data_IF_274045500749
#
_entry.id   IF_274045500749
#
_cell.length_a   1.000
_cell.length_b   1.000
_cell.length_c   1.000
_cell.angle_alpha   90.00
_cell.angle_beta   90.00
_cell.angle_gamma   90.00
#
_symmetry.space_group_name_H-M   'P 1'
#
loop_
_entity.id
_entity.type
_entity.pdbx_description
1 polymer ?
#
# COMPACT_ATOMS: atom_id res chain seq x y z
N UNK A 1 18.81 -8.66 -7.91
CA UNK A 1 18.36 -7.25 -9.10
C UNK A 1 17.35 -8.75 -10.08
N UNK A 2 16.11 -7.79 -11.04
CA UNK A 2 15.20 -8.62 -11.30
C UNK A 2 16.20 -9.91 -12.65
N UNK A 3 17.25 -9.06 -12.95
CA UNK A 3 17.71 -10.23 -13.49
C UNK A 3 17.95 -11.44 -13.24
N UNK A 4 18.63 -11.31 -12.29
CA UNK A 4 19.27 -12.46 -10.90
C UNK A 4 17.79 -13.40 -10.27
N UNK A 5 17.05 -12.66 -10.09
CA UNK A 5 15.69 -13.13 -10.17
C UNK A 5 14.83 -14.58 -11.17
N UNK A 6 15.12 -13.54 -12.51
CA UNK A 6 14.86 -14.68 -13.50
C UNK A 6 15.57 -15.46 -13.77
N UNK A 7 17.09 -15.21 -13.56
CA UNK A 7 17.82 -16.27 -14.04
C UNK A 7 17.51 -17.69 -12.85
N UNK A 8 17.22 -17.07 -11.59
CA UNK A 8 17.03 -18.03 -10.50
C UNK A 8 16.19 -18.64 -10.87
N UNK A 9 14.78 -18.61 -10.91
CA UNK A 9 13.64 -18.73 -11.75
C UNK A 9 13.86 -19.87 -12.95
N UNK A 10 14.64 -19.48 -14.13
CA UNK A 10 15.20 -20.59 -15.09
C UNK A 10 16.25 -21.18 -14.82
N UNK A 11 17.21 -21.34 -13.74
CA UNK A 11 17.86 -22.12 -13.03
C UNK A 11 17.35 -23.36 -12.32
N UNK A 12 15.84 -22.68 -11.46
CA UNK A 12 15.17 -23.53 -10.67
C UNK A 12 14.59 -24.54 -11.32
N UNK A 13 14.31 -24.68 -12.66
CA UNK A 13 13.36 -25.67 -13.31
C UNK A 13 12.11 -25.77 -13.44
N UNK A 14 11.24 -26.38 -14.36
CA UNK A 14 9.42 -25.85 -13.96
C UNK A 14 9.26 -26.93 -13.05
N UNK A 15 10.27 -27.06 -11.93
CA UNK A 15 9.40 -27.76 -10.59
C UNK A 15 9.46 -27.27 -9.37
N UNK A 16 10.14 -25.98 -9.15
CA UNK A 16 10.81 -25.31 -8.41
C UNK A 16 9.93 -23.64 -8.00
N UNK A 17 9.07 -24.30 -7.22
CA UNK A 17 8.16 -22.40 -6.87
C UNK A 17 9.36 -21.86 -6.10
N UNK A 18 9.76 -20.80 -6.23
CA UNK A 18 10.73 -19.31 -5.76
C UNK A 18 9.54 -18.88 -5.14
N UNK A 19 8.41 -18.82 -4.88
CA UNK A 19 7.72 -18.46 -4.54
C UNK A 19 7.42 -18.97 -2.73
N UNK A 20 7.64 -17.51 -1.60
CA UNK A 20 7.67 -17.96 -0.14
C UNK A 20 5.89 -18.27 -0.47
N UNK A 21 4.62 -18.58 -0.54
CA UNK A 21 3.43 -18.32 -0.68
C UNK A 21 3.06 -17.19 0.52
N UNK A 22 3.58 -16.39 0.62
CA UNK A 22 3.89 -15.07 1.45
C UNK A 22 3.12 -13.84 0.72
N UNK A 23 2.39 -12.76 1.35
CA UNK A 23 2.01 -11.68 0.44
C UNK A 23 2.15 -10.37 1.20
N UNK A 24 2.09 -9.38 0.73
CA UNK A 24 2.39 -7.41 1.12
C UNK A 24 1.02 -6.66 0.75
N UNK A 25 0.73 -6.22 2.00
CA UNK A 25 0.22 -4.72 1.90
C UNK A 25 0.84 -3.57 1.82
N UNK A 26 0.88 -3.08 1.10
CA UNK A 26 1.52 -1.52 1.37
C UNK A 26 0.44 -0.65 1.31
N UNK A 27 0.26 -0.27 2.40
CA UNK A 27 -0.41 0.97 3.30
C UNK A 27 0.84 2.48 2.70
N UNK A 28 0.19 2.96 1.69
CA UNK A 28 0.69 4.38 1.52
C UNK A 28 0.09 5.53 2.30
N UNK A 29 0.68 6.07 2.77
CA UNK A 29 0.33 7.19 3.31
C UNK A 29 0.43 8.38 2.79
N UNK A 30 -0.29 8.81 1.66
CA UNK A 30 0.19 9.39 0.19
C UNK A 30 0.20 11.21 0.50
N UNK A 31 1.21 11.86 0.80
CA UNK A 31 1.65 13.49 1.30
C UNK A 31 2.54 13.46 1.66
N UNK A 32 3.36 12.69 2.31
CA UNK A 32 4.63 12.23 3.03
C UNK A 32 4.04 12.61 4.21
N UNK A 33 3.57 11.30 5.28
CA UNK A 33 3.71 11.28 6.55
C UNK A 33 4.62 11.51 7.66
N UNK A 34 4.32 12.39 8.61
CA UNK A 34 5.72 13.18 9.50
C UNK A 34 6.03 11.99 10.02
N UNK A 35 7.05 11.56 10.19
CA UNK A 35 7.71 10.62 10.96
C UNK A 35 7.65 10.95 12.27
N UNK A 36 7.37 12.24 12.69
CA UNK A 36 7.66 13.11 14.23
C UNK A 36 5.76 12.76 14.46
N UNK A 37 5.03 12.96 14.15
CA UNK A 37 3.54 12.88 14.35
C UNK A 37 3.21 11.19 14.16
N UNK A 38 4.19 10.26 13.86
CA UNK A 38 3.73 8.89 13.68
C UNK A 38 4.68 8.25 14.82
N UNK A 39 6.02 7.56 14.35
CA UNK A 39 6.39 6.82 15.11
C UNK A 39 7.79 7.16 16.03
N UNK A 40 8.22 8.54 15.65
CA UNK A 40 8.99 9.18 16.06
C UNK A 40 9.22 10.76 17.26
N UNK A 41 7.91 10.79 18.04
CA UNK A 41 7.66 12.12 18.30
C UNK A 41 8.45 12.98 19.11
N UNK A 42 9.73 12.68 19.66
CA UNK A 42 10.62 13.33 19.89
C UNK A 42 10.53 14.40 20.80
N UNK A 43 9.87 14.07 22.04
CA UNK A 43 9.23 14.84 23.52
C UNK A 43 10.51 15.26 23.96
N UNK A 44 11.39 15.54 23.99
CA UNK A 44 12.68 16.04 24.66
C UNK A 44 13.39 16.49 23.71
N UNK A 45 13.19 16.96 22.49
CA UNK A 45 13.36 17.96 21.60
C UNK A 45 12.34 19.80 22.03
N UNK A 46 13.52 20.68 21.72
CA UNK A 46 12.57 22.00 21.98
C UNK A 46 10.82 21.91 21.16
N UNK A 47 10.29 22.55 21.87
CA UNK A 47 8.87 22.99 21.29
C UNK A 47 8.41 22.79 19.75
N UNK A 48 9.08 23.66 19.11
CA UNK A 48 8.98 23.59 17.74
C UNK A 48 10.16 22.30 16.73
N UNK A 49 9.96 21.19 17.47
CA UNK A 49 10.44 20.25 16.81
C UNK A 49 9.63 18.85 16.83
N UNK A 50 9.32 18.68 18.37
CA UNK A 50 8.74 17.55 18.83
C UNK A 50 7.17 17.61 18.22
N UNK A 51 6.37 16.48 18.86
CA UNK A 51 4.86 16.36 18.25
C UNK A 51 4.41 17.17 19.07
N UNK A 52 3.59 17.86 18.09
CA UNK A 52 2.37 19.00 18.35
C UNK A 52 1.53 18.27 19.36
N UNK A 53 1.28 17.40 18.78
CA UNK A 53 -0.05 16.64 19.87
C UNK A 53 0.46 15.56 20.99
N UNK A 54 1.87 15.70 21.78
CA UNK A 54 2.88 14.78 22.41
C UNK A 54 2.46 13.70 22.01
N UNK A 55 2.89 12.27 22.56
CA UNK A 55 2.94 11.14 22.77
C UNK A 55 2.37 10.24 23.11
N UNK A 56 2.50 8.75 22.97
CA UNK A 56 1.72 7.58 23.63
C UNK A 56 2.71 6.80 23.95
N UNK A 57 2.33 5.98 25.07
CA UNK A 57 3.40 5.32 25.54
C UNK A 57 3.00 3.26 24.60
N UNK A 58 3.86 3.25 24.35
CA UNK A 58 3.73 1.81 23.41
C UNK A 58 4.08 0.50 24.57
N UNK A 59 3.70 -1.15 24.01
CA UNK A 59 4.43 -2.46 24.60
C UNK A 59 5.76 -2.30 24.90
N UNK A 60 6.69 -1.50 23.92
CA UNK A 60 7.99 -1.73 23.95
C UNK A 60 8.39 -0.68 25.16
N UNK A 61 9.56 -1.46 25.61
CA UNK A 61 9.92 -0.05 27.09
C UNK A 61 10.89 1.28 26.43
N UNK A 62 10.56 2.22 26.64
CA UNK A 62 11.04 3.40 26.04
C UNK A 62 10.98 3.40 25.01
N UNK A 63 9.96 3.11 24.30
CA UNK A 63 9.59 4.09 22.78
C UNK A 63 7.93 4.13 23.56
N UNK A 64 7.95 5.39 22.15
CA UNK A 64 6.84 6.37 21.94
C UNK A 64 6.53 6.64 21.04
N UNK A 65 4.76 6.14 20.58
CA UNK A 65 4.40 7.05 18.98
C UNK A 65 3.76 8.52 19.36
N UNK A 66 3.80 8.90 18.40
CA UNK A 66 2.70 10.17 18.32
C UNK A 66 1.53 9.83 19.32
N UNK A 67 0.67 10.99 19.21
CA UNK A 67 -0.11 10.97 20.68
C UNK A 67 -1.41 9.86 19.72
N UNK A 68 -1.46 10.02 18.34
CA UNK A 68 -3.16 9.73 17.73
C UNK A 68 -2.88 8.23 17.50
N UNK A 69 -1.76 7.41 17.76
CA UNK A 69 -1.52 5.96 17.71
C UNK A 69 -1.33 5.06 19.01
N UNK A 70 -2.98 5.37 19.81
CA UNK A 70 -2.59 4.58 21.06
C UNK A 70 -2.96 2.73 20.80
N UNK A 71 -3.46 2.56 19.69
CA UNK A 71 -3.91 1.21 19.30
C UNK A 71 -2.63 0.38 18.82
N UNK A 72 -1.85 0.98 17.62
CA UNK A 72 -0.72 0.86 17.48
C UNK A 72 0.36 0.56 18.65
N UNK A 73 0.33 1.53 19.32
CA UNK A 73 1.20 1.36 20.39
C UNK A 73 0.83 0.50 21.58
N UNK A 74 -0.21 -0.06 21.29
CA UNK A 74 -0.25 -1.34 22.73
C UNK A 74 -0.23 -2.51 21.60
N UNK A 75 -0.05 -2.90 20.63
CA UNK A 75 0.34 -3.79 18.94
C UNK A 75 2.01 -3.42 18.82
N UNK A 76 2.81 -2.56 19.65
CA UNK A 76 4.20 -2.02 19.09
C UNK A 76 5.24 -3.65 18.78
N UNK A 77 4.85 -3.98 20.10
CA UNK A 77 5.73 -5.96 19.97
C UNK A 77 5.38 -6.56 18.83
N UNK A 78 4.71 -6.44 18.30
CA UNK A 78 3.86 -7.26 16.82
C UNK A 78 4.28 -5.99 15.81
N UNK A 79 4.99 -5.18 15.82
CA UNK A 79 5.90 -4.05 14.87
C UNK A 79 7.27 -3.92 14.78
N UNK A 80 7.47 -3.79 13.32
CA UNK A 80 9.18 -3.85 13.74
C UNK A 80 9.33 -1.38 12.81
N UNK A 81 9.49 -0.83 14.04
CA UNK A 81 9.41 0.31 13.43
C UNK A 81 11.16 1.04 12.87
N UNK A 82 11.16 2.17 12.10
CA UNK A 82 12.44 2.26 11.40
C UNK A 82 12.65 4.06 11.63
N UNK A 83 13.48 3.85 11.92
CA UNK A 83 13.92 5.55 12.65
C UNK A 83 14.88 6.12 11.85
N UNK A 84 14.98 5.41 10.65
CA UNK A 84 16.42 5.68 9.72
C UNK A 84 16.47 5.87 8.39
N UNK A 85 15.05 5.34 8.22
CA UNK A 85 14.98 5.35 6.46
C UNK A 85 14.85 7.04 5.88
N UNK A 86 15.66 6.68 5.01
CA UNK A 86 16.39 8.06 4.10
C UNK A 86 15.75 7.55 2.21
N UNK A 87 16.01 8.60 1.65
CA UNK A 87 16.14 8.18 0.54
C UNK A 87 16.47 9.64 -0.09
N UNK A 88 16.55 10.79 0.63
CA UNK A 88 17.18 12.20 0.30
C UNK A 88 15.93 13.06 -0.64
N UNK A 89 14.78 12.50 -1.14
CA UNK A 89 13.99 13.27 -2.08
C UNK A 89 12.58 13.77 -1.48
N UNK A 90 12.27 14.72 -1.85
CA UNK A 90 11.33 15.74 -1.59
C UNK A 90 10.19 15.88 -1.96
N UNK A 91 9.98 15.69 -3.59
CA UNK A 91 9.25 15.98 -4.34
C UNK A 91 8.56 14.70 -4.49
N UNK A 92 6.64 14.95 -4.32
CA UNK A 92 5.67 13.98 -4.52
C UNK A 92 5.64 13.05 -5.73
N UNK A 93 6.15 13.37 -6.67
CA UNK A 93 5.94 12.71 -7.85
C UNK A 93 6.91 11.48 -7.90
N UNK A 94 7.81 12.02 -7.75
CA UNK A 94 9.66 11.11 -7.75
C UNK A 94 9.89 10.60 -6.86
N UNK A 95 9.54 11.07 -5.84
CA UNK A 95 9.78 10.51 -4.34
C UNK A 95 8.60 8.96 -4.04
N UNK A 96 7.18 9.33 -4.27
CA UNK A 96 6.37 8.45 -4.30
C UNK A 96 7.00 7.08 -5.66
N UNK A 97 7.14 7.25 -6.58
CA UNK A 97 7.45 6.35 -7.55
C UNK A 97 8.97 5.60 -6.96
N UNK A 98 9.86 6.25 -6.45
CA UNK A 98 10.96 6.13 -5.89
C UNK A 98 10.91 5.04 -4.52
N UNK A 99 9.98 5.74 -4.13
CA UNK A 99 9.46 4.63 -2.62
C UNK A 99 8.97 3.27 -3.39
N UNK A 100 8.02 3.28 -4.11
CA UNK A 100 6.93 2.13 -4.81
C UNK A 100 7.70 1.34 -5.35
N UNK A 101 8.84 1.42 -5.94
CA UNK A 101 9.97 0.92 -6.88
C UNK A 101 11.02 0.35 -5.98
N UNK A 102 10.88 1.00 -4.36
CA UNK A 102 12.22 0.26 -3.87
C UNK A 102 13.69 0.75 -4.66
N UNK A 103 13.72 1.90 -5.35
CA UNK A 103 15.07 2.50 -6.03
C UNK A 103 15.43 1.42 -7.18
N UNK A 104 14.78 0.06 -7.97
CA UNK A 104 15.36 -1.06 -8.73
C UNK A 104 15.31 -0.27 -9.94
N UNK A 105 16.20 -0.50 -10.68
CA UNK A 105 16.98 -0.13 -12.31
C UNK A 105 15.65 0.08 -13.28
N UNK A 106 14.62 -1.26 -12.94
CA UNK A 106 13.80 -1.23 -14.43
C UNK A 106 12.34 0.36 -13.74
N UNK A 107 12.68 0.93 -12.74
CA UNK A 107 11.74 1.59 -11.83
C UNK A 107 10.30 1.34 -12.21
N UNK A 108 10.09 -0.07 -11.52
CA UNK A 108 8.82 -0.64 -11.54
C UNK A 108 8.37 -0.89 -10.49
N UNK A 109 6.86 -0.29 -9.80
CA UNK A 109 6.81 -0.89 -8.75
C UNK A 109 6.87 -2.00 -8.14
N UNK A 110 7.21 -2.31 -6.91
CA UNK A 110 7.70 -3.73 -6.02
C UNK A 110 6.39 -4.88 -6.43
N UNK A 111 5.06 -4.64 -6.26
CA UNK A 111 3.99 -5.28 -7.24
C UNK A 111 3.71 -5.47 -7.97
N UNK A 112 4.35 -4.62 -9.49
CA UNK A 112 4.75 -4.81 -10.92
C UNK A 112 5.76 -5.86 -11.10
N UNK A 113 7.25 -6.18 -10.01
CA UNK A 113 8.05 -6.66 -9.98
C UNK A 113 7.22 -7.99 -9.70
N UNK A 114 7.16 -8.32 -8.46
CA UNK A 114 6.13 -9.78 -8.72
C UNK A 114 4.95 -9.95 -9.38
N UNK A 115 4.29 -9.77 -10.09
CA UNK A 115 2.92 -10.14 -11.12
C UNK A 115 4.20 -10.79 -12.43
N UNK A 116 5.27 -9.98 -12.38
CA UNK A 116 6.47 -10.03 -13.62
C UNK A 116 7.03 -11.71 -13.14
N UNK A 117 6.81 -11.41 -11.81
CA UNK A 117 7.60 -13.32 -11.28
C UNK A 117 6.80 -14.41 -11.35
N UNK A 118 5.27 -13.79 -10.44
CA UNK A 118 4.43 -14.66 -10.09
C UNK A 118 3.25 -14.69 -11.24
N UNK A 119 3.46 -14.24 -12.25
CA UNK A 119 2.48 -13.97 -13.13
C UNK A 119 1.36 -13.01 -12.66
N UNK A 120 0.60 -12.57 -14.19
CA UNK A 120 -0.37 -11.83 -13.83
C UNK A 120 -1.51 -12.04 -12.64
N UNK A 121 -2.18 -13.75 -12.50
CA UNK A 121 -2.49 -13.95 -12.13
C UNK A 121 -2.17 -15.53 -10.75
N UNK A 122 -3.13 -15.37 -9.78
CA UNK A 122 -2.90 -16.54 -8.84
C UNK A 122 -3.13 -18.15 -9.60
N UNK A 123 -2.65 -18.89 -10.06
CA UNK A 123 -3.28 -19.96 -10.66
C UNK A 123 -4.03 -20.83 -9.99
N UNK A 124 -4.13 -20.80 -8.86
CA UNK A 124 -5.03 -21.30 -8.29
C UNK A 124 -6.38 -20.74 -8.17
N UNK A 125 -6.30 -19.71 -7.79
CA UNK A 125 -7.97 -18.84 -7.36
C UNK A 125 -8.25 -17.76 -8.61
N UNK A 126 -7.36 -17.66 -9.81
CA UNK A 126 -7.77 -16.19 -10.66
C UNK A 126 -7.57 -15.11 -10.06
N UNK A 127 -7.50 -14.80 -8.74
CA UNK A 127 -7.13 -13.58 -8.28
C UNK A 127 -5.69 -12.46 -8.97
N UNK A 128 -5.68 -11.48 -9.49
CA UNK A 128 -4.76 -10.88 -9.48
C UNK A 128 -3.95 -10.95 -8.61
N UNK A 129 -2.67 -11.05 -9.22
CA UNK A 129 -1.12 -10.96 -8.32
C UNK A 129 -0.68 -9.65 -7.59
N UNK A 130 -1.38 -8.70 -8.26
CA UNK A 130 -0.65 -7.13 -8.07
C UNK A 130 -1.88 -5.84 -7.94
N UNK A 131 -2.79 -6.00 -6.91
CA UNK A 131 -4.01 -5.21 -6.54
C UNK A 131 -3.79 -3.95 -6.38
N UNK A 132 -4.47 -2.26 -6.58
CA UNK A 132 -4.51 -1.72 -5.81
C UNK A 132 -5.78 -1.23 -5.31
N UNK A 133 -6.20 -1.14 -4.12
CA UNK A 133 -7.23 -0.81 -3.22
C UNK A 133 -7.09 1.10 -2.95
N UNK A 134 -7.98 1.60 -3.68
CA UNK A 134 -8.32 2.82 -3.53
C UNK A 134 -9.46 3.39 -2.45
N UNK A 135 -9.98 4.18 -2.40
CA UNK A 135 -10.98 4.71 -1.15
C UNK A 135 -12.50 4.32 -2.55
N UNK A 136 -12.10 4.59 -3.38
CA UNK A 136 -13.47 4.87 -4.49
C UNK A 136 -13.95 2.80 -4.93
N UNK A 137 -13.01 2.65 -4.91
CA UNK A 137 -13.16 0.83 -4.46
C UNK A 137 -14.19 0.57 -3.57
N UNK A 138 -13.86 1.24 -2.52
CA UNK A 138 -15.25 1.18 -1.52
C UNK A 138 -16.43 1.70 -1.27
N UNK A 139 -16.89 2.29 -2.44
CA UNK A 139 -18.04 2.81 -2.70
C UNK A 139 -17.60 4.49 -3.52
N UNK A 140 -18.80 4.67 -4.38
CA UNK A 140 -18.77 5.47 -5.41
C UNK A 140 -18.59 7.15 -4.75
N UNK A 141 -18.75 6.82 -3.63
CA UNK A 141 -19.30 8.34 -2.34
C UNK A 141 -17.73 8.86 -1.88
N UNK A 142 -16.93 8.02 -2.00
CA UNK A 142 -15.45 8.05 -1.29
C UNK A 142 -14.56 8.24 -2.70
N UNK A 143 -13.68 9.37 -2.58
CA UNK A 143 -13.08 10.57 -3.42
C UNK A 143 -12.01 10.65 -2.56
N UNK A 144 -10.65 10.32 -4.05
CA UNK A 144 -9.56 10.60 -3.46
C UNK A 144 -8.79 11.86 -4.68
N UNK A 145 -9.02 12.57 -4.54
CA UNK A 145 -8.73 13.56 -5.66
C UNK A 145 -6.94 14.02 -5.80
N UNK A 146 -6.23 13.22 -4.54
CA UNK A 146 -5.24 13.89 -4.94
C UNK A 146 -4.28 12.19 -4.75
N UNK A 147 -5.24 11.39 -4.62
CA UNK A 147 -4.31 9.73 -5.29
C UNK A 147 -3.74 9.90 -6.76
N UNK A 148 -2.52 9.75 -7.39
CA UNK A 148 -1.94 9.47 -8.13
C UNK A 148 -1.93 8.13 -8.06
N UNK A 149 -2.58 7.26 -8.62
CA UNK A 149 -2.04 6.02 -8.70
C UNK A 149 -0.72 5.35 -9.65
N UNK A 150 -1.16 5.97 -10.52
CA UNK A 150 -0.25 5.76 -11.30
C UNK A 150 1.27 5.90 -11.08
N UNK A 151 1.59 6.81 -9.81
CA UNK A 151 3.00 6.71 -9.32
C UNK A 151 3.56 5.84 -8.87
N UNK A 152 2.37 4.60 -7.84
CA UNK A 152 2.30 3.75 -6.85
C UNK A 152 2.18 2.33 -7.55
N UNK A 153 1.75 2.66 -8.80
CA UNK A 153 1.66 1.13 -9.31
C UNK A 153 2.21 0.95 -10.75
N UNK A 154 3.37 1.83 -11.14
CA UNK A 154 3.94 2.43 -12.51
C UNK A 154 4.92 0.73 -12.52
N UNK A 155 4.67 0.36 -14.13
CA UNK A 155 5.00 -0.96 -14.41
C UNK A 155 6.78 -0.26 -14.40
N UNK A 156 7.13 0.73 -14.90
CA UNK A 156 8.63 1.40 -15.23
C UNK A 156 8.60 1.05 -16.86
N UNK A 157 9.88 0.35 -16.86
CA UNK A 157 10.45 -0.36 -17.87
C UNK A 157 9.79 -1.89 -18.36
N UNK A 158 8.61 -2.20 -17.80
CA UNK A 158 8.15 -3.73 -17.35
C UNK A 158 6.79 -3.35 -18.57
N UNK A 159 6.04 -4.21 -18.81
CA UNK A 159 4.97 -4.23 -20.19
C UNK A 159 3.74 -3.76 -19.14
N UNK A 160 2.56 -3.27 -19.59
CA UNK A 160 1.82 -2.10 -19.00
C UNK A 160 0.66 -3.53 -18.24
N UNK A 161 1.00 -4.65 -18.91
CA UNK A 161 0.08 -5.46 -18.50
C UNK A 161 0.41 -6.22 -16.92
N UNK A 162 1.79 -5.65 -16.38
CA UNK A 162 2.11 -6.30 -15.41
C UNK A 162 1.83 -5.09 -14.10
N UNK A 163 0.83 -3.48 -14.24
CA UNK A 163 0.28 -2.71 -13.88
C UNK A 163 -0.69 -3.69 -12.73
N UNK A 164 -1.12 -2.80 -11.47
CA UNK A 164 -1.45 -3.32 -10.52
C UNK A 164 -3.04 -2.97 -11.24
N UNK A 165 -4.06 -4.37 -10.89
CA UNK A 165 -5.39 -4.30 -10.97
C UNK A 165 -6.03 -3.38 -10.15
N UNK A 166 -6.98 -2.31 -10.57
CA UNK A 166 -7.35 -1.33 -9.48
C UNK A 166 -9.15 -1.72 -10.11
N UNK A 167 -9.99 -1.74 -8.26
CA UNK A 167 -11.00 -2.61 -9.14
C UNK A 167 -11.68 -0.97 -8.37
N UNK A 168 -11.71 0.02 -8.60
CA UNK A 168 -12.39 0.99 -8.89
C UNK A 168 -12.72 1.73 -10.14
N UNK A 169 -12.22 1.17 -11.38
CA UNK A 169 -12.17 1.65 -12.68
C UNK A 169 -13.39 1.20 -13.49
N UNK A 170 -14.06 0.19 -12.90
CA UNK A 170 -15.15 -0.67 -13.20
C UNK A 170 -16.36 0.79 -12.96
N UNK A 171 -17.39 0.80 -13.67
CA UNK A 171 -19.06 0.88 -13.69
C UNK A 171 -19.47 0.50 -12.18
N UNK A 172 -19.71 -0.75 -12.11
CA UNK A 172 -20.05 -1.58 -10.87
C UNK A 172 -19.08 -3.05 -10.85
N UNK A 173 -17.79 -3.09 -10.58
CA UNK A 173 -16.96 -4.06 -10.62
C UNK A 173 -17.39 -4.88 -10.46
N UNK A 174 -18.82 -5.39 -8.97
CA UNK A 174 -19.37 -6.65 -8.97
C UNK A 174 -19.95 -7.45 -9.57
N UNK A 175 -21.09 -6.53 -10.58
CA UNK A 175 -21.43 -6.76 -11.77
C UNK A 175 -20.66 -7.42 -13.11
N UNK A 176 -19.95 -6.34 -12.79
CA UNK A 176 -18.94 -6.22 -14.38
C UNK A 176 -18.30 -8.14 -13.92
N UNK A 177 -17.90 -8.28 -12.68
CA UNK A 177 -17.21 -9.72 -12.21
C UNK A 177 -18.20 -10.54 -12.73
N UNK A 178 -19.71 -10.84 -12.39
CA UNK A 178 -20.64 -11.30 -12.61
C UNK A 178 -21.07 -12.38 -14.03
N UNK A 179 -20.63 -13.12 -14.11
CA UNK A 179 -20.94 -14.25 -15.24
C UNK A 179 -22.57 -13.83 -15.80
N UNK A 180 -22.79 -13.11 -16.70
CA UNK A 180 -24.38 -13.09 -16.72
C UNK A 180 -24.74 -14.12 -18.04
N UNK A 181 -24.13 -15.09 -18.12
CA UNK A 181 -24.34 -15.90 -19.80
C UNK A 181 -24.55 -17.38 -19.04
N UNK A 182 -24.84 -18.08 -19.67
CA UNK A 182 -25.01 -19.43 -18.84
C UNK A 182 -23.44 -20.25 -19.66
N UNK A 183 -22.68 -20.65 -18.79
CA UNK A 183 -21.41 -21.11 -18.71
C UNK A 183 -21.31 -21.56 -20.03
N UNK A 184 -21.55 -22.86 -20.57
CA UNK A 184 -21.35 -23.44 -21.90
C UNK A 184 -21.30 -22.33 -23.05
N UNK A 185 -22.38 -21.01 -23.03
CA UNK A 185 -22.44 -20.20 -24.10
C UNK A 185 -21.03 -18.87 -24.02
N UNK A 186 -20.12 -19.03 -22.53
CA UNK A 186 -19.19 -18.05 -22.15
C UNK A 186 -18.09 -19.05 -22.98
N UNK A 187 -18.00 -20.46 -22.35
CA UNK A 187 -17.16 -20.94 -22.80
C UNK A 187 -16.81 -21.02 -24.58
N UNK A 188 -18.11 -20.78 -25.05
CA UNK A 188 -18.12 -21.10 -26.51
C UNK A 188 -17.47 -19.87 -27.11
N UNK A 189 -17.88 -18.37 -26.82
CA UNK A 189 -17.74 -17.22 -27.17
C UNK A 189 -16.13 -17.19 -26.55
N UNK A 190 -15.65 -18.29 -25.67
CA UNK A 190 -14.06 -17.76 -25.29
C UNK A 190 -13.18 -18.36 -26.11
N UNK A 191 -13.64 -19.87 -26.24
CA UNK A 191 -13.26 -20.54 -27.50
C UNK A 191 -13.20 -19.65 -28.99
N UNK A 192 -13.90 -19.17 -29.36
CA UNK A 192 -14.49 -18.17 -30.63
C UNK A 192 -13.38 -17.46 -30.58
N UNK A 193 -12.96 -16.08 -29.42
CA UNK A 193 -12.07 -15.26 -29.28
C UNK A 193 -10.58 -15.97 -29.48
N UNK A 194 -10.24 -16.81 -28.98
CA UNK A 194 -8.94 -17.42 -29.07
C UNK A 194 -8.80 -18.13 -30.33
N UNK A 195 -9.80 -18.64 -30.97
CA UNK A 195 -9.51 -19.11 -32.31
C UNK A 195 -9.10 -17.97 -33.23
N UNK A 196 -9.78 -16.94 -33.04
CA UNK A 196 -10.16 -15.57 -34.02
C UNK A 196 -8.41 -14.83 -33.48
N UNK A 197 -8.52 -14.74 -32.41
CA UNK A 197 -6.52 -14.36 -31.85
C UNK A 197 -5.60 -14.86 -32.55
N UNK A 198 -5.76 -16.44 -32.60
CA UNK A 198 -5.03 -16.91 -33.46
C UNK A 198 -4.97 -17.08 -35.14
N UNK A 199 -5.95 -16.79 -35.51
CA UNK A 199 -6.21 -16.06 -36.68
C UNK A 199 -5.58 -14.51 -37.06
N UNK A 200 -5.65 -13.73 -36.24
CA UNK A 200 -4.93 -12.48 -35.80
C UNK A 200 -3.49 -12.50 -35.57
N UNK A 201 -2.86 -13.05 -34.62
CA UNK A 201 -1.60 -13.50 -34.76
C UNK A 201 -1.18 -14.26 -36.01
N UNK A 202 -1.53 -14.90 -36.20
CA UNK A 202 -1.17 -15.44 -37.85
C UNK A 202 -1.10 -14.50 -38.92
N UNK A 203 -1.65 -13.26 -38.90
CA UNK A 203 -1.96 -12.21 -39.92
C UNK A 203 -0.84 -11.28 -39.55
N UNK A 204 -0.76 -10.39 -38.18
CA UNK A 204 0.19 -9.55 -37.79
C UNK A 204 1.61 -10.08 -36.86
N UNK A 205 2.46 -9.87 -37.83
CA UNK A 205 3.64 -10.21 -37.19
C UNK A 205 3.77 -8.92 -35.73
N UNK A 206 3.53 -8.99 -34.58
CA UNK A 206 3.92 -8.32 -33.53
C UNK A 206 3.31 -7.29 -32.85
N UNK A 207 2.10 -6.88 -32.91
CA UNK A 207 1.78 -5.61 -32.75
C UNK A 207 0.59 -5.69 -31.26
N UNK A 208 -0.26 -7.45 -30.48
CA UNK A 208 -1.44 -7.20 -30.16
C UNK A 208 -1.03 -8.60 -28.78
N UNK A 209 0.06 -8.79 -28.65
CA UNK A 209 0.46 -9.50 -27.59
C UNK A 209 -0.19 -8.76 -26.06
N UNK A 210 -0.04 -7.21 -25.93
CA UNK A 210 -0.21 -7.02 -24.69
C UNK A 210 -2.36 -7.08 -24.17
N UNK A 211 -2.46 -6.74 -25.37
CA UNK A 211 -4.09 -6.88 -25.63
C UNK A 211 -4.67 -8.25 -25.06
N UNK A 212 -3.97 -9.45 -25.58
CA UNK A 212 -4.63 -10.74 -25.16
C UNK A 212 -4.26 -11.36 -23.53
N UNK A 213 -3.30 -10.52 -23.36
CA UNK A 213 -2.71 -10.48 -21.97
C UNK A 213 -3.77 -10.55 -21.18
N UNK A 214 -4.30 -8.74 -20.76
CA UNK A 214 -5.42 -8.03 -20.66
C UNK A 214 -6.62 -8.95 -20.70
N UNK A 215 -7.31 -9.31 -21.66
CA UNK A 215 -8.12 -10.21 -21.71
C UNK A 215 -8.41 -11.40 -21.24
N UNK A 216 -7.15 -12.05 -20.97
CA UNK A 216 -6.82 -13.54 -20.46
C UNK A 216 -6.75 -13.34 -18.51
N UNK A 217 -6.35 -12.02 -18.36
CA UNK A 217 -6.28 -11.49 -16.98
C UNK A 217 -7.96 -11.71 -16.84
N UNK A 218 -8.61 -11.09 -17.62
CA UNK A 218 -10.46 -10.43 -17.30
C UNK A 218 -10.91 -11.53 -17.14
N UNK A 219 -10.57 -12.89 -17.79
CA UNK A 219 -11.50 -14.16 -17.96
C UNK A 219 -11.15 -14.59 -17.06
N UNK A 220 -9.77 -14.91 -16.57
CA UNK A 220 -9.46 -15.73 -14.88
C UNK A 220 -10.16 -15.12 -13.93
N UNK A 221 -9.96 -13.78 -13.80
CA UNK A 221 -11.18 -13.02 -12.48
C UNK A 221 -12.44 -13.07 -13.17
N UNK A 222 -13.20 -13.44 -13.80
CA UNK A 222 -14.64 -13.58 -13.88
C UNK A 222 -14.82 -14.74 -13.88
N UNK A 223 -14.41 -16.53 -14.09
CA UNK A 223 -14.02 -17.28 -14.07
C UNK A 223 -14.17 -18.28 -12.64
N UNK A 224 -13.05 -17.21 -12.24
CA UNK A 224 -12.83 -17.77 -10.65
C UNK A 224 -13.43 -17.46 -9.82
N UNK A 225 -14.46 -17.05 -9.70
CA UNK A 225 -15.04 -16.25 -8.50
C UNK A 225 -15.07 -15.24 -8.01
N UNK A 226 -14.20 -14.75 -8.20
CA UNK A 226 -12.84 -13.66 -7.47
C UNK A 226 -13.90 -12.18 -6.72
N UNK A 227 -15.59 -12.13 -7.74
CA UNK A 227 -16.29 -11.31 -6.97
C UNK A 227 -16.82 -11.28 -5.51
N UNK A 228 -16.84 -12.86 -5.05
CA UNK A 228 -16.92 -12.64 -3.73
C UNK A 228 -16.34 -12.06 -2.51
N UNK A 229 -14.98 -11.91 -3.07
CA UNK A 229 -13.62 -11.18 -2.21
C UNK A 229 -13.66 -9.72 -1.92
N UNK A 230 -14.14 -9.45 -3.34
CA UNK A 230 -14.46 -8.07 -3.03
C UNK A 230 -16.16 -7.36 -2.39
N UNK A 231 -16.72 -8.71 -2.30
CA UNK A 231 -18.29 -8.45 -1.41
C UNK A 231 -17.90 -8.61 -0.23
N UNK A 232 -17.60 -7.56 0.74
CA UNK A 232 -17.63 -7.16 2.32
C UNK A 232 -18.35 -7.55 3.38
N UNK A 233 -19.77 -7.85 2.51
CA UNK A 233 -20.92 -8.10 2.87
C UNK A 233 -21.10 -9.06 3.90
N UNK A 234 -20.08 -10.58 3.98
CA UNK A 234 -20.23 -11.69 3.61
C UNK A 234 -19.25 -11.81 5.47
N UNK A 235 -18.51 -10.73 6.02
CA UNK A 235 -17.52 -10.45 6.91
C UNK A 235 -18.36 -10.79 8.15
N UNK A 236 -17.35 -10.76 9.18
CA UNK A 236 -17.64 -11.06 10.39
C UNK A 236 -17.97 -9.61 11.09
N UNK A 237 -19.52 -9.58 11.69
CA UNK A 237 -19.86 -8.42 12.35
C UNK A 237 -18.69 -7.58 13.06
N UNK A 238 -18.24 -8.45 14.45
CA UNK A 238 -17.62 -7.58 14.82
C UNK A 238 -16.26 -7.29 14.46
N UNK A 239 -15.74 -7.80 13.29
CA UNK A 239 -14.29 -7.44 12.44
C UNK A 239 -14.98 -5.93 11.19
N UNK A 240 -16.35 -6.56 11.37
CA UNK A 240 -16.68 -4.70 10.12
C UNK A 240 -16.82 -3.73 11.50
N UNK A 241 -16.92 -3.72 12.80
CA UNK A 241 -17.12 -3.12 14.00
C UNK A 241 -15.25 -2.58 13.90
N UNK A 242 -14.36 -3.75 14.42
CA UNK A 242 -13.36 -3.37 14.73
C UNK A 242 -12.69 -2.72 13.66
N UNK A 243 -12.48 -2.84 12.09
CA UNK A 243 -12.46 -1.80 11.19
C UNK A 243 -13.02 -0.36 10.51
N UNK A 244 -14.19 -0.39 12.03
CA UNK A 244 -15.04 0.84 11.01
C UNK A 244 -14.19 2.15 11.87
N UNK A 245 -13.72 2.92 10.14
CA UNK A 245 -13.32 4.24 10.59
C UNK A 245 -14.71 5.14 10.10
N UNK A 246 -15.88 4.68 9.57
CA UNK A 246 -17.14 5.63 9.28
C UNK A 246 -17.10 6.42 9.66
N UNK A 247 -17.26 6.35 11.38
CA UNK A 247 -17.08 7.78 12.06
C UNK A 247 -16.32 8.85 12.46
N UNK A 248 -14.96 8.94 11.44
CA UNK A 248 -13.74 9.71 11.35
C UNK A 248 -14.04 10.52 9.75
N UNK A 249 -14.69 12.13 10.35
CA UNK A 249 -15.19 12.32 8.83
C UNK A 249 -14.50 13.67 8.76
N UNK A 250 -13.87 14.32 8.10
CA UNK A 250 -13.86 15.87 7.72
C UNK A 250 -14.26 16.75 8.21
N UNK A 251 -13.95 17.94 9.23
CA UNK A 251 -14.71 18.75 10.07
C UNK A 251 -14.92 19.44 8.65
N UNK A 252 -16.78 19.83 9.01
CA UNK A 252 -17.68 21.04 7.84
C UNK A 252 -16.91 21.84 7.84
N UNK A 253 -15.92 22.91 8.67
CA UNK A 253 -14.81 23.78 8.63
C UNK A 253 -13.98 23.98 8.06
N UNK A 254 -13.38 22.91 7.69
CA UNK A 254 -12.01 22.82 7.07
C UNK A 254 -12.31 23.40 5.67
N UNK A 255 -11.60 24.08 5.53
CA UNK A 255 -11.68 25.03 3.94
C UNK A 255 -11.58 24.29 2.85
N UNK A 256 -12.32 24.31 1.94
CA UNK A 256 -12.81 23.68 0.70
C UNK A 256 -11.43 24.22 -0.23
N UNK A 257 -11.18 25.02 -0.39
CA UNK A 257 -9.76 25.73 -1.24
C UNK A 257 -8.64 26.16 -0.32
N UNK A 258 -7.80 25.94 -0.46
CA UNK A 258 -6.49 26.95 -0.28
C UNK A 258 -6.91 28.75 -0.85
N UNK A 259 -5.98 29.60 -0.01
CA UNK A 259 -6.27 31.26 -0.32
C UNK A 259 -5.85 31.33 -2.11
N UNK A 260 -5.08 30.28 -2.27
CA UNK A 260 -4.89 30.32 -4.34
C UNK A 260 -6.01 29.92 -5.42
N UNK A 261 -7.11 29.85 -4.32
CA UNK A 261 -8.23 28.78 -5.57
C UNK A 261 -8.13 27.31 -5.70
N UNK A 262 -6.82 26.78 -5.36
CA UNK A 262 -6.80 25.67 -5.26
C UNK A 262 -7.69 25.14 -4.33
N UNK A 263 -8.25 23.32 -4.78
CA UNK A 263 -8.95 22.46 -3.95
C UNK A 263 -8.13 22.07 -2.81
N UNK A 264 -8.46 22.26 -1.66
CA UNK A 264 -7.64 20.88 -0.76
C UNK A 264 -7.79 19.77 -0.97
N UNK A 265 -7.17 19.04 -1.07
CA UNK A 265 -7.32 17.64 -1.29
C UNK A 265 -8.72 16.68 -0.92
N UNK A 266 -9.52 16.05 -1.69
CA UNK A 266 -10.49 15.49 -1.00
C UNK A 266 -10.14 14.06 -0.50
N UNK A 267 -9.85 13.83 0.43
CA UNK A 267 -9.75 12.66 1.61
C UNK A 267 -10.55 12.05 1.85
N UNK A 268 -10.77 10.66 1.99
CA UNK A 268 -11.73 9.72 2.44
C UNK A 268 -11.20 8.91 3.74
N UNK A 269 -10.70 9.32 5.02
CA UNK A 269 -10.39 8.50 5.75
C UNK A 269 -11.38 7.44 6.75
N UNK A 270 -12.58 8.20 6.20
CA UNK A 270 -13.89 6.91 6.44
C UNK A 270 -13.58 5.48 5.54
N UNK A 271 -13.06 5.57 4.71
CA UNK A 271 -13.14 4.24 3.81
C UNK A 271 -12.11 3.41 4.17
N UNK A 272 -10.87 4.12 4.82
CA UNK A 272 -9.10 3.34 5.72
C UNK A 272 -9.88 1.55 5.81
N UNK A 273 -10.85 1.60 7.23
CA UNK A 273 -11.17 0.33 7.64
C UNK A 273 -11.37 -0.53 6.87
N UNK A 274 -12.48 0.13 5.78
CA UNK A 274 -12.57 -0.93 4.63
C UNK A 274 -11.73 -1.28 3.54
N UNK A 275 -11.01 -0.16 3.25
CA UNK A 275 -9.33 -0.61 2.68
C UNK A 275 -8.77 -1.47 2.94
N UNK A 276 -8.30 -1.68 3.98
CA UNK A 276 -7.26 -2.82 4.86
C UNK A 276 -8.25 -3.82 5.36
N UNK A 277 -9.19 -4.21 5.67
CA UNK A 277 -10.41 -5.23 5.13
C UNK A 277 -9.78 -5.60 3.80
N UNK A 278 -10.33 -5.21 3.24
CA UNK A 278 -10.28 -5.96 1.74
C UNK A 278 -8.73 -6.24 1.48
N UNK A 279 -7.74 -5.39 1.52
CA UNK A 279 -6.64 -6.03 1.68
C UNK A 279 -6.18 -7.40 2.25
N UNK A 280 -6.83 -7.59 3.52
CA UNK A 280 -6.66 -8.74 4.29
C UNK A 280 -6.88 -10.08 3.66
N UNK A 281 -8.29 -9.92 3.21
CA UNK A 281 -9.63 -10.46 2.36
C UNK A 281 -8.80 -11.05 0.62
N UNK A 282 -7.89 -10.44 0.09
CA UNK A 282 -7.42 -10.43 -1.23
C UNK A 282 -6.12 -11.36 -0.69
N UNK A 283 -5.11 -10.73 0.16
CA UNK A 283 -3.91 -11.45 0.48
C UNK A 283 -4.02 -12.59 0.62
N UNK A 284 -5.23 -12.93 1.84
CA UNK A 284 -5.96 -14.26 2.54
C UNK A 284 -6.73 -15.48 1.18
N UNK A 285 -7.16 -15.07 -0.20
CA UNK A 285 -7.75 -15.79 -0.98
C UNK A 285 -6.06 -15.92 -1.98
N UNK A 286 -5.30 -15.49 -2.12
CA UNK A 286 -4.02 -15.57 -2.67
C UNK A 286 -3.32 -14.64 -3.80
N UNK A 287 -3.98 -13.21 -3.60
CA UNK A 287 -3.33 -11.73 -4.21
C UNK A 287 -2.12 -11.31 -3.19
N UNK A 288 -1.08 -11.45 -4.26
CA UNK A 288 0.42 -11.66 -3.49
C UNK A 288 1.05 -10.20 -2.85
N UNK A 289 0.54 -9.14 -4.10
CA UNK A 289 1.36 -7.72 -3.81
C UNK A 289 -0.62 -6.95 -3.56
N UNK A 290 -0.40 -6.51 -2.30
CA UNK A 290 -1.77 -5.34 -2.66
C UNK A 290 -1.06 -3.98 -1.81
N UNK A 291 -1.39 -3.15 -2.71
CA UNK A 291 -1.37 -1.61 -2.16
C UNK A 291 -2.36 -0.65 -2.08
N UNK A 292 -2.23 -0.09 -0.99
CA UNK A 292 -3.74 0.89 -0.39
C UNK A 292 -3.47 2.08 -0.23
N UNK A 293 -4.22 3.49 -0.73
CA UNK A 293 -3.82 4.50 -0.57
C UNK A 293 -4.67 4.68 0.83
N UNK A 294 -3.62 6.06 1.05
CA UNK A 294 -4.62 7.05 2.48
C UNK A 294 -4.01 8.09 2.29
N UNK A 295 -4.92 9.28 1.48
CA UNK A 295 -4.15 10.42 0.83
C UNK A 295 -4.82 11.56 2.32
N UNK A 296 -4.06 12.32 1.87
CA UNK A 296 -4.25 13.87 2.69
C UNK A 296 -3.48 14.53 3.67
N UNK A 297 -1.86 13.57 4.02
CA UNK A 297 -0.60 13.49 4.66
C UNK A 297 0.30 14.83 4.24
N UNK A 298 -0.06 15.76 3.26
CA UNK A 298 0.47 17.17 2.83
C UNK A 298 -0.52 18.25 3.60
N UNK A 299 0.93 18.22 4.73
CA UNK A 299 -0.18 19.15 5.99
C UNK A 299 1.40 20.20 6.13
N UNK A 300 1.08 21.32 5.06
CA UNK A 300 1.97 22.45 4.81
C UNK A 300 1.70 23.73 5.88
N UNK A 301 0.58 23.80 6.42
CA UNK A 301 -0.38 24.65 7.02
C UNK A 301 -1.17 25.39 6.40
N UNK A 302 -1.30 26.71 6.74
CA UNK A 302 -2.14 27.58 6.27
C UNK A 302 -3.84 27.07 6.26
N UNK A 303 -3.94 26.63 5.40
CA UNK A 303 -5.68 25.79 4.80
C UNK A 303 -5.56 24.29 5.38
N UNK A 304 -4.16 23.84 5.80
CA UNK A 304 -4.54 22.42 6.22
C UNK A 304 -2.80 22.33 6.56
N UNK A 305 -2.83 22.31 7.95
CA UNK A 305 -1.50 22.22 8.97
C UNK A 305 -1.78 20.74 9.75
N UNK A 306 -0.90 20.99 10.38
CA UNK A 306 -0.55 19.36 11.34
C UNK A 306 -1.61 19.38 12.09
N UNK A 307 -2.22 20.36 12.58
CA UNK A 307 -3.78 20.33 13.66
C UNK A 307 -4.30 20.00 12.87
N UNK A 308 -5.38 20.33 11.77
CA UNK A 308 -6.26 19.82 11.23
C UNK A 308 -6.15 18.45 10.87
N UNK A 309 -5.03 17.89 9.98
CA UNK A 309 -4.84 16.80 9.84
C UNK A 309 -4.83 15.42 10.54
N UNK A 310 -3.19 15.47 11.82
CA UNK A 310 -3.47 14.89 12.43
C UNK A 310 -4.39 14.08 12.97
N UNK A 311 -5.49 14.95 13.93
CA UNK A 311 -6.67 14.41 14.79
C UNK A 311 -7.27 13.89 13.62
N UNK A 312 -7.77 13.95 12.33
CA UNK A 312 -8.22 12.68 11.40
C UNK A 312 -7.55 11.61 10.48
N UNK A 313 -6.70 11.95 10.05
CA UNK A 313 -6.11 10.33 9.63
C UNK A 313 -5.06 10.17 10.33
N UNK A 314 -4.49 10.21 11.53
CA UNK A 314 -3.74 9.63 12.44
C UNK A 314 -4.84 8.66 13.16
N UNK A 315 -5.74 9.05 13.76
CA UNK A 315 -6.82 8.07 14.38
C UNK A 315 -7.19 6.61 12.89
N UNK A 316 -7.81 7.41 12.27
CA UNK A 316 -7.77 6.50 11.01
C UNK A 316 -7.06 5.62 11.13
N UNK A 317 -5.65 6.02 10.78
CA UNK A 317 -4.59 4.69 10.62
C UNK A 317 -3.98 4.15 11.53
N UNK A 318 -4.70 4.65 12.72
CA UNK A 318 -4.12 3.74 14.16
C UNK A 318 -5.09 3.01 14.33
N UNK A 319 -6.63 3.23 13.65
CA UNK A 319 -7.72 2.25 13.86
C UNK A 319 -7.85 0.95 12.86
N UNK A 320 -7.54 1.36 11.41
CA UNK A 320 -7.25 0.52 10.21
C UNK A 320 -6.24 -0.55 10.53
N UNK A 321 -5.03 0.03 10.79
CA UNK A 321 -3.66 -0.49 10.71
C UNK A 321 -3.86 -1.78 11.88
N UNK A 322 -4.09 -1.30 12.90
CA UNK A 322 -4.17 -1.79 14.57
C UNK A 322 -5.35 -3.56 14.19
N UNK A 323 -6.53 -2.93 13.40
CA UNK A 323 -7.38 -3.75 13.18
C UNK A 323 -6.88 -5.07 12.37
N UNK A 324 -6.06 -4.29 11.34
CA UNK A 324 -5.39 -5.53 10.34
C UNK A 324 -4.16 -6.64 10.77
N UNK A 325 -3.88 -5.87 11.87
CA UNK A 325 -2.49 -6.82 12.74
C UNK A 325 -3.25 -8.03 13.32
N UNK A 326 -4.26 -7.28 14.24
CA UNK A 326 -5.13 -8.31 14.96
C UNK A 326 -6.18 -9.18 14.42
N UNK A 327 -6.54 -9.23 13.72
CA UNK A 327 -7.09 -9.79 11.98
C UNK A 327 -6.65 -10.52 11.48
N UNK A 328 -5.58 -10.35 11.20
CA UNK A 328 -4.52 -11.79 10.85
C UNK A 328 -3.93 -12.38 11.58
N UNK A 329 -3.33 -11.72 12.66
CA UNK A 329 -3.11 -12.77 14.03
C UNK A 329 -4.42 -13.79 14.47
N UNK A 330 -5.60 -13.32 14.46
CA UNK A 330 -6.89 -14.19 15.10
C UNK A 330 -7.25 -15.13 13.80
N UNK A 331 -6.86 -14.95 12.53
CA UNK A 331 -6.77 -15.99 11.58
C UNK A 331 -5.41 -16.79 11.64
N UNK A 332 -4.44 -17.01 11.76
CA UNK A 332 -3.08 -17.38 11.67
C UNK A 332 -2.37 -16.92 10.01
N UNK A 333 -2.73 -15.44 9.99
CA UNK A 333 -2.01 -14.40 8.92
C UNK A 333 -0.71 -14.23 9.43
N UNK A 334 -0.32 -13.76 10.55
CA UNK A 334 0.47 -12.98 10.53
C UNK A 334 2.39 -13.06 9.77
N UNK A 335 2.43 -14.50 9.78
CA UNK A 335 3.45 -15.03 9.05
C UNK A 335 3.35 -15.12 7.71
N UNK A 336 2.10 -14.95 6.93
CA UNK A 336 2.30 -15.41 6.17
C UNK A 336 2.07 -13.61 5.23
N UNK A 337 1.14 -12.35 5.85
CA UNK A 337 0.98 -11.22 5.49
C UNK A 337 1.81 -10.45 6.00
N UNK A 338 2.61 -9.55 5.04
CA UNK A 338 3.66 -8.32 5.38
C UNK A 338 3.06 -7.39 5.43
N UNK A 339 2.64 -6.80 6.33
CA UNK A 339 1.84 -5.37 6.51
C UNK A 339 3.14 -4.20 6.38
N UNK A 340 3.48 -3.29 5.60
CA UNK A 340 4.27 -1.93 5.13
C UNK A 340 3.63 -1.07 5.11
N UNK A 341 3.78 0.02 6.11
CA UNK A 341 3.15 1.25 6.62
C UNK A 341 4.40 2.38 5.93
N UNK A 342 4.00 3.15 5.21
CA UNK A 342 4.96 4.38 4.75
C UNK A 342 4.53 4.81 3.68
N UNK A 343 5.43 5.97 3.54
CA UNK A 343 4.51 7.35 2.33
C UNK A 343 5.86 7.69 1.34
N UNK A 344 5.60 8.91 0.47
CA UNK A 344 6.83 9.49 -0.66
C UNK A 344 8.08 10.08 0.32
N UNK A 345 7.66 10.51 1.71
CA UNK A 345 8.91 11.03 2.23
C UNK A 345 8.12 11.38 4.12
N UNK A 346 9.40 12.33 4.87
CA UNK A 346 8.80 12.47 5.87
C UNK A 346 8.77 14.25 5.58
N UNK A 347 8.57 15.12 7.09
CA UNK A 347 8.02 16.37 6.87
C UNK A 347 9.65 17.30 7.21
N UNK A 348 9.64 18.17 7.53
CA UNK A 348 10.66 18.91 7.96
C UNK A 348 10.67 18.93 9.07
N UNK A 349 11.39 18.54 10.14
CA UNK A 349 11.98 18.66 11.96
C UNK A 349 11.04 19.98 12.63
N UNK A 350 11.09 21.19 12.09
CA UNK A 350 10.90 22.37 12.27
C UNK A 350 9.20 22.27 11.70
N UNK A 351 8.39 22.64 12.95
CA UNK A 351 6.84 23.53 12.52
C UNK A 351 7.59 24.91 11.53
N UNK A 352 6.83 25.28 10.56
CA UNK A 352 6.67 26.17 10.16
C UNK A 352 5.55 27.39 10.43
N UNK A 353 6.15 28.46 10.28
CA UNK A 353 5.27 29.80 11.02
C UNK A 353 3.58 29.54 10.47
N UNK A 354 3.23 28.78 9.62
CA UNK A 354 1.85 28.32 9.30
C UNK A 354 1.23 27.32 9.53
N UNK A 355 1.88 26.64 11.27
CA UNK A 355 1.10 25.75 11.51
C UNK A 355 1.39 23.97 10.86
N UNK A 356 2.46 24.35 10.23
CA UNK A 356 2.68 22.76 9.41
C UNK A 356 4.18 22.58 8.84
N UNK A 357 4.27 21.42 8.37
CA UNK A 357 5.63 20.91 8.02
C UNK A 357 6.38 20.86 6.37
N UNK A 358 6.76 21.06 6.47
CA UNK A 358 7.22 20.81 4.49
C UNK A 358 7.80 19.84 4.17
N UNK A 359 8.26 19.76 3.02
CA UNK A 359 8.58 18.09 2.15
C UNK A 359 10.39 18.03 3.02
N UNK A 360 10.40 16.94 3.56
CA UNK A 360 11.53 16.10 4.40
C UNK A 360 11.83 15.10 3.17
N UNK A 361 13.00 14.56 2.78
CA UNK A 361 13.42 13.29 2.13
C UNK A 361 14.60 12.85 3.19
N UNK A 362 14.74 13.64 4.08
CA UNK A 362 15.92 12.88 5.14
C UNK A 362 15.73 12.27 5.93
N UNK A 363 14.90 11.83 6.08
CA UNK A 363 13.89 11.10 7.10
C UNK A 363 12.53 10.95 6.80
N UNK A 364 11.90 9.42 6.71
CA UNK A 364 10.91 9.01 6.03
C UNK A 364 9.77 8.18 7.07
N UNK A 365 8.72 8.09 7.17
CA UNK A 365 7.59 6.98 8.02
C UNK A 365 8.12 5.83 7.36
N UNK A 366 8.32 4.69 7.95
CA UNK A 366 7.94 3.11 7.62
C UNK A 366 8.02 2.59 8.53
N UNK A 367 7.34 1.40 8.73
CA UNK A 367 6.92 0.55 10.08
C UNK A 367 6.65 -0.89 9.30
N UNK A 368 6.67 -1.98 9.79
CA UNK A 368 6.61 -3.46 9.03
C UNK A 368 6.20 -3.79 10.12
N UNK A 369 4.60 -5.15 10.08
CA UNK A 369 4.29 -5.96 10.87
C UNK A 369 3.89 -6.83 9.99
N UNK A 370 3.87 -8.30 10.86
CA UNK A 370 3.86 -9.93 10.35
C UNK A 370 4.69 -10.31 9.09
N UNK A 371 4.31 -10.90 8.46
CA UNK A 371 5.37 -11.59 7.07
C UNK A 371 6.41 -12.54 7.19
N UNK A 372 6.92 -13.18 8.95
CA UNK A 372 7.87 -13.80 9.31
C UNK A 372 8.78 -12.99 9.77
N UNK A 373 8.57 -11.66 9.38
CA UNK A 373 9.90 -10.88 10.55
C UNK A 373 9.94 -10.79 11.63
N UNK A 374 11.18 -10.61 11.83
CA UNK A 374 11.32 -10.08 13.76
C UNK A 374 10.94 -8.60 14.26
N UNK A 375 9.49 -9.31 14.91
CA UNK A 375 8.81 -7.62 15.39
C UNK A 375 9.08 -7.62 16.61
N UNK A 376 8.75 -6.37 17.70
CA UNK A 376 9.04 -6.00 18.77
C UNK A 376 10.45 -5.14 18.85
N UNK A 377 10.44 -4.85 17.73
CA UNK A 377 11.92 -3.42 17.48
C UNK A 377 11.82 -1.79 17.11
N UNK A 378 12.86 -1.59 17.24
CA UNK A 378 12.94 -0.12 16.58
C UNK A 378 14.00 -0.47 15.70
N UNK A 379 14.51 0.01 14.93
CA UNK A 379 15.10 -0.11 13.60
C UNK A 379 15.86 1.07 13.13
N UNK A 380 17.10 1.34 14.10
CA UNK A 380 18.12 2.67 13.85
C UNK A 380 17.19 3.56 14.56
N UNK A 381 17.70 4.66 14.73
CA UNK A 381 17.43 6.18 15.46
C UNK A 381 17.70 7.19 14.72
N UNK A 382 17.17 8.39 14.74
CA UNK A 382 17.23 9.23 14.29
C UNK A 382 18.15 10.54 15.32
N UNK A 383 18.07 12.01 15.01
CA UNK A 383 19.03 12.66 15.53
C UNK A 383 18.14 13.43 16.49
N UNK A 384 18.53 13.92 18.03
CA UNK A 384 17.53 14.96 18.69
C UNK A 384 16.65 15.52 17.89
N UNK A 385 16.52 16.00 17.05
CA UNK A 385 15.45 16.74 16.24
C UNK A 385 14.89 15.98 15.55
N UNK A 386 14.85 14.82 14.96
CA UNK A 386 14.18 13.86 14.04
C UNK A 386 14.66 14.77 12.70
N UNK A 387 16.25 14.95 12.35
CA UNK A 387 16.22 15.93 11.40
C UNK A 387 17.30 14.87 10.19
N UNK A 388 18.09 14.12 10.61
CA UNK A 388 18.35 12.98 10.08
C UNK A 388 18.48 11.77 10.48
N UNK A 389 19.25 10.67 10.17
CA UNK A 389 19.16 9.43 10.85
C UNK A 389 20.94 9.88 11.93
N UNK A 390 20.85 8.83 12.58
CA UNK A 390 22.01 9.19 13.86
C UNK A 390 22.31 7.51 13.96
N UNK A 391 22.16 6.66 13.21
CA UNK A 391 22.54 5.70 13.23
C UNK A 391 22.50 4.69 11.90
N UNK A 392 22.85 3.59 11.67
CA UNK A 392 22.80 3.14 10.45
C UNK A 392 21.72 3.49 9.61
N UNK A 393 21.93 3.77 8.16
CA UNK A 393 20.87 3.93 7.37
C UNK A 393 19.96 3.06 6.43
N UNK A 394 18.84 3.07 6.67
CA UNK A 394 17.97 2.13 5.86
C UNK A 394 17.95 3.07 4.49
N UNK A 395 17.70 2.62 3.62
CA UNK A 395 17.63 2.96 2.24
C UNK A 395 16.28 2.23 1.58
N UNK A 396 16.02 2.75 0.58
CA UNK A 396 14.92 2.23 -0.48
C UNK A 396 15.27 0.63 -1.24
N UNK A 397 16.28 0.84 -1.62
CA UNK A 397 17.12 -0.98 -1.66
C UNK A 397 16.87 -1.80 -0.33
N UNK A 398 17.01 -1.69 0.76
CA UNK A 398 16.94 -2.32 1.75
C UNK A 398 15.11 -2.72 1.81
N UNK A 399 14.17 -1.88 1.60
CA UNK A 399 12.86 -1.83 1.77
C UNK A 399 12.66 -2.60 0.96
N UNK A 400 13.14 -2.56 -0.57
CA UNK A 400 13.00 -3.61 -1.42
C UNK A 400 13.77 -5.22 -1.21
N UNK A 401 14.40 -4.96 -0.61
CA UNK A 401 15.13 -6.18 -0.38
C UNK A 401 14.34 -7.23 0.11
N UNK A 402 14.08 -6.21 1.59
CA UNK A 402 12.83 -6.72 2.88
C UNK A 402 11.45 -7.15 2.08
N UNK A 403 10.82 -6.79 1.43
CA UNK A 403 9.68 -6.93 0.52
C UNK A 403 10.13 -8.54 -0.38
N UNK A 404 11.38 -8.29 -0.80
CA UNK A 404 10.98 -8.79 -2.12
C UNK A 404 11.78 -10.73 -1.33
N UNK A 405 12.33 -10.66 -0.35
CA UNK A 405 12.80 -11.58 0.13
C UNK A 405 11.53 -12.25 1.16
N UNK A 406 10.89 -11.10 1.76
CA UNK A 406 9.32 -12.01 1.71
C UNK A 406 8.55 -12.46 1.06
N UNK A 407 8.60 -12.60 -0.64
CA UNK A 407 7.83 -12.55 -1.59
C UNK A 407 8.29 -14.24 -2.11
N UNK A 408 9.88 -13.95 -2.42
CA UNK A 408 10.66 -15.30 -2.88
C UNK A 408 11.69 -15.66 -2.22
N UNK A 409 11.86 -16.95 -1.76
CA UNK A 409 12.91 -18.01 -1.37
C UNK A 409 14.14 -17.34 -2.01
N UNK A 410 14.95 -16.35 -2.03
CA UNK A 410 15.32 -16.19 -2.98
C UNK A 410 17.37 -16.38 -2.07
N UNK A 411 18.58 -17.09 -2.79
CA UNK A 411 19.66 -17.24 -1.95
C UNK A 411 20.51 -15.86 -1.25
N UNK A 412 20.91 -15.73 -0.43
CA UNK A 412 21.68 -14.62 0.16
C UNK A 412 22.60 -14.41 -0.30
#
# INVERSE_FOLDING_TARGET
TLPHLLATRAAAGEGSNILTGKSVVMLNLQGGPTHIETFDPKMTAPSEYRAMFGETKTTLPGVTFGSHFPMLGKLAHKMAVVRSFKHGNGSHGSAAALVAAGGNPTKACMGSLYARLAGLNNAETGLPNNTLVVPAAMGKRYKDLNAVPSRITSTGDLPKAYQAFDPSTGSNILNDMQLNLPDGRFEDRRGLLQRLDELKRYADNGGIAGASEFEQQAFEVILGGVSKVFDLSDEDPRWMERYDTGHIKIPKGLPKKKKNGKAIPGFSPEALGKQMMMARRLCESGCGFVTVTNTGWDMHGNAFGVDDGMPILGPAVDKAASAFIEDCEARGLSEKILLVITGEFGRTPRINNKGGRDHWGRLCTLAFAGGGLKMGQVIGRSDKTASSPASDLVTNNMLLGTVMHTLFDIPN
#
